data_IF_254519789892
#
_entry.id   IF_254519789892
#
_cell.length_a   1.000
_cell.length_b   1.000
_cell.length_c   1.000
_cell.angle_alpha   90.00
_cell.angle_beta   90.00
_cell.angle_gamma   90.00
#
_symmetry.space_group_name_H-M   'P 1'
#
loop_
_entity.id
_entity.type
_entity.pdbx_description
1 polymer ?
#
# COMPACT_ATOMS: atom_id res chain seq x y z
N UNK A 1 -38.34 -18.63 -0.60
CA UNK A 1 -37.96 -17.72 0.31
C UNK A 1 -39.06 -16.65 0.21
N UNK A 2 -39.74 -16.23 1.14
CA UNK A 2 -41.13 -15.57 1.44
C UNK A 2 -40.62 -14.04 0.31
N UNK A 3 -41.75 -13.44 -0.22
CA UNK A 3 -41.77 -12.60 -1.16
C UNK A 3 -41.97 -11.08 0.04
N UNK A 4 -41.81 -11.23 1.06
CA UNK A 4 -41.50 -10.74 2.13
C UNK A 4 -39.99 -10.59 2.69
N UNK A 5 -39.24 -11.37 2.87
CA UNK A 5 -38.04 -12.01 2.89
C UNK A 5 -37.33 -10.97 1.70
N UNK A 6 -38.05 -11.12 0.42
CA UNK A 6 -37.23 -10.41 -0.67
C UNK A 6 -37.60 -8.79 -0.71
N UNK A 7 -38.90 -8.57 -0.15
CA UNK A 7 -39.03 -6.81 -0.26
C UNK A 7 -37.84 -6.28 1.30
N UNK A 8 -38.05 -7.14 2.22
CA UNK A 8 -36.97 -6.64 3.44
C UNK A 8 -35.93 -6.68 2.91
N UNK A 9 -35.39 -7.71 1.84
CA UNK A 9 -33.44 -7.41 1.78
C UNK A 9 -33.41 -6.45 0.56
N UNK A 10 -34.51 -6.25 -0.54
CA UNK A 10 -34.63 -5.37 -1.36
C UNK A 10 -34.60 -3.75 -0.29
N UNK A 11 -35.21 -3.62 0.59
CA UNK A 11 -35.86 -2.23 1.12
C UNK A 11 -34.45 -1.99 1.93
N UNK A 12 -33.56 -3.52 2.30
CA UNK A 12 -32.54 -3.43 3.77
C UNK A 12 -31.32 -2.87 2.26
N UNK A 13 -31.65 -2.74 0.93
CA UNK A 13 -30.11 -2.85 -0.12
C UNK A 13 -30.41 -1.48 -0.72
N UNK A 14 -31.77 -1.03 -0.08
CA UNK A 14 -31.45 0.69 -0.96
C UNK A 14 -31.86 1.47 0.37
N UNK A 15 -31.99 1.27 1.67
CA UNK A 15 -31.96 2.67 2.71
C UNK A 15 -30.73 2.53 2.97
N UNK A 16 -29.58 1.47 3.67
CA UNK A 16 -28.29 1.86 3.85
C UNK A 16 -27.24 2.51 2.95
N UNK A 17 -27.66 1.98 1.25
CA UNK A 17 -26.88 2.19 0.75
C UNK A 17 -26.95 3.80 0.04
N UNK A 18 -27.40 4.67 0.54
CA UNK A 18 -27.50 5.83 -0.17
C UNK A 18 -26.15 6.52 -0.70
N UNK A 19 -26.43 7.69 -1.72
CA UNK A 19 -25.04 7.45 -1.81
C UNK A 19 -24.10 8.67 -1.13
N UNK A 20 -25.03 9.48 -0.42
CA UNK A 20 -24.62 10.22 0.75
C UNK A 20 -23.51 9.35 1.88
N UNK A 21 -24.15 8.42 2.52
CA UNK A 21 -23.42 7.30 3.29
C UNK A 21 -22.58 6.87 2.78
N UNK A 22 -22.60 6.07 1.54
CA UNK A 22 -21.36 5.90 0.91
C UNK A 22 -20.45 6.86 0.38
N UNK A 23 -20.58 7.67 0.03
CA UNK A 23 -19.36 9.18 0.02
C UNK A 23 -19.27 9.08 1.24
N UNK A 24 -19.67 9.43 2.66
CA UNK A 24 -18.84 9.40 3.65
C UNK A 24 -18.42 8.33 4.18
N UNK A 25 -18.65 7.26 4.28
CA UNK A 25 -17.68 6.18 4.20
C UNK A 25 -16.47 5.78 3.52
N UNK A 26 -16.41 6.06 2.16
CA UNK A 26 -15.55 6.22 1.38
C UNK A 26 -14.57 7.51 1.85
N UNK A 27 -14.91 8.92 1.76
CA UNK A 27 -14.29 9.43 2.56
C UNK A 27 -14.02 9.77 3.64
N UNK A 28 -13.96 8.59 5.05
CA UNK A 28 -13.46 8.54 6.07
C UNK A 28 -12.56 7.30 5.85
N UNK A 29 -12.63 6.34 5.17
CA UNK A 29 -11.33 5.55 4.76
C UNK A 29 -10.43 6.28 3.41
N UNK A 30 -10.91 7.38 2.72
CA UNK A 30 -9.77 7.62 2.26
C UNK A 30 -9.02 9.11 3.50
N UNK A 31 -9.45 9.26 4.31
CA UNK A 31 -8.72 10.17 5.64
C UNK A 31 -7.83 9.13 5.99
N UNK A 32 -8.44 7.92 6.45
CA UNK A 32 -7.44 6.62 7.21
C UNK A 32 -6.40 6.38 6.38
N UNK A 33 -6.75 6.09 4.82
CA UNK A 33 -5.53 5.71 4.01
C UNK A 33 -4.54 7.13 3.87
N UNK A 34 -4.92 8.29 3.94
CA UNK A 34 -4.05 9.42 3.75
C UNK A 34 -3.22 9.22 5.03
N UNK A 35 -3.94 9.61 5.71
CA UNK A 35 -3.07 9.13 7.41
C UNK A 35 -1.70 7.78 7.70
N UNK A 36 -2.28 7.13 7.20
CA UNK A 36 -1.22 5.62 7.08
C UNK A 36 -0.35 6.53 5.52
N UNK A 37 -0.48 6.80 4.34
CA UNK A 37 0.54 7.53 3.39
C UNK A 37 1.38 8.45 4.36
N UNK A 38 0.97 9.21 4.94
CA UNK A 38 1.51 10.49 5.78
C UNK A 38 2.98 9.54 6.34
N UNK A 39 2.43 8.81 7.91
CA UNK A 39 3.47 7.99 8.25
C UNK A 39 4.08 7.26 7.03
N UNK A 40 4.08 6.36 6.21
CA UNK A 40 4.68 5.48 4.80
C UNK A 40 5.19 6.82 4.50
N UNK A 41 5.06 8.06 4.19
CA UNK A 41 5.72 8.74 3.59
C UNK A 41 7.34 9.43 4.79
N UNK A 42 6.70 9.72 5.47
CA UNK A 42 7.97 9.65 6.60
C UNK A 42 8.95 8.59 6.74
N UNK A 43 8.82 7.55 6.60
CA UNK A 43 9.25 6.32 6.73
C UNK A 43 10.22 6.41 5.61
N UNK A 44 9.78 6.49 4.21
CA UNK A 44 10.42 6.23 3.45
C UNK A 44 11.39 7.50 3.50
N UNK A 45 11.33 8.21 3.60
CA UNK A 45 12.02 9.54 3.65
C UNK A 45 13.45 8.97 4.92
N UNK A 46 13.20 8.71 6.15
CA UNK A 46 14.12 8.08 6.84
C UNK A 46 14.88 6.90 6.13
N UNK A 47 14.51 5.83 5.40
CA UNK A 47 14.67 5.12 4.49
C UNK A 47 15.68 5.61 3.60
N UNK A 48 15.01 6.82 2.38
CA UNK A 48 15.96 7.50 1.77
C UNK A 48 17.72 8.27 2.49
N UNK A 49 17.21 8.45 3.79
CA UNK A 49 18.27 9.25 4.43
C UNK A 49 19.73 7.98 4.73
N UNK A 50 18.93 7.24 4.97
CA UNK A 50 19.91 5.76 5.56
C UNK A 50 20.73 5.04 4.16
N UNK A 51 19.88 5.49 2.53
CA UNK A 51 20.65 4.84 1.95
C UNK A 51 21.55 5.44 1.35
N UNK A 52 21.34 7.19 1.50
CA UNK A 52 22.24 7.94 1.18
C UNK A 52 23.69 8.14 1.94
N UNK A 53 23.02 7.61 3.36
CA UNK A 53 24.55 7.51 4.36
C UNK A 53 25.26 6.32 3.74
N UNK A 54 24.59 5.34 3.66
CA UNK A 54 25.24 3.85 2.80
C UNK A 54 26.35 4.12 1.67
N UNK A 55 25.35 4.87 0.79
CA UNK A 55 26.20 5.26 -0.46
C UNK A 55 27.40 6.18 0.21
N UNK A 56 27.68 7.11 0.83
CA UNK A 56 28.72 7.51 1.07
C UNK A 56 29.40 7.19 1.84
N UNK A 57 29.23 6.43 2.51
CA UNK A 57 30.21 4.93 3.45
C UNK A 57 30.74 4.61 2.42
N UNK A 58 29.74 4.16 1.41
CA UNK A 58 30.68 3.23 0.19
C UNK A 58 31.79 4.00 -0.53
N UNK A 59 31.01 4.95 -0.70
CA UNK A 59 32.21 5.91 -1.66
C UNK A 59 33.26 6.15 -0.94
N UNK A 60 33.60 6.55 0.45
CA UNK A 60 35.02 6.94 1.11
C UNK A 60 35.68 5.25 1.56
N UNK A 61 34.63 4.09 1.64
CA UNK A 61 35.66 3.08 1.33
C UNK A 61 36.43 2.89 0.26
N UNK A 62 35.52 2.93 -1.08
CA UNK A 62 36.40 2.71 -2.03
C UNK A 62 37.55 3.40 -2.46
N UNK A 63 37.39 5.15 -2.26
CA UNK A 63 38.22 6.20 -2.06
C UNK A 63 39.74 5.99 -0.58
N UNK A 64 39.49 5.46 -0.30
CA UNK A 64 40.31 4.87 1.34
C UNK A 64 41.29 3.90 0.59
N UNK A 65 40.52 2.51 -0.33
CA UNK A 65 41.58 1.49 -1.22
C UNK A 65 42.00 2.07 -2.46
N UNK A 66 41.56 3.26 -3.33
CA UNK A 66 42.23 3.89 -4.33
C UNK A 66 43.54 4.50 -3.90
N UNK A 67 43.50 5.47 -2.87
CA UNK A 67 44.34 6.45 -2.21
C UNK A 67 45.47 5.16 -1.72
N UNK A 68 44.96 3.86 -1.28
CA UNK A 68 46.05 3.23 -0.74
C UNK A 68 46.73 3.54 0.78
N UNK A 69 45.15 3.92 1.35
CA UNK A 69 45.05 4.27 2.93
C UNK A 69 44.55 2.39 3.70
N UNK A 70 44.22 2.17 2.64
CA UNK A 70 43.28 0.78 3.12
C UNK A 70 43.85 -0.48 1.98
N UNK A 71 44.23 -1.85 2.57
CA UNK A 71 44.44 -2.81 1.95
C UNK A 71 43.22 -3.64 1.27
N UNK A 72 43.14 -3.95 -0.02
CA UNK A 72 42.34 -4.74 -0.33
C UNK A 72 42.66 -6.04 0.26
N UNK A 73 41.71 -6.63 1.57
CA UNK A 73 41.81 -7.80 2.22
C UNK A 73 39.95 -8.12 1.73
N UNK A 74 40.77 -9.55 2.45
CA UNK A 74 39.00 -10.51 2.66
C UNK A 74 38.14 -9.97 3.54
N UNK A 75 38.60 -8.89 4.50
CA UNK A 75 37.76 -8.22 5.21
C UNK A 75 36.76 -6.97 4.91
N UNK A 76 37.99 -6.45 4.20
CA UNK A 76 37.64 -5.03 3.50
C UNK A 76 35.98 -6.19 2.35
N UNK A 77 36.48 -6.91 1.52
CA UNK A 77 35.46 -7.58 0.62
C UNK A 77 34.57 -8.38 1.34
N UNK A 78 34.47 -8.14 2.72
CA UNK A 78 33.14 -8.89 3.33
C UNK A 78 32.24 -7.56 3.88
N UNK A 79 32.97 -6.61 4.24
CA UNK A 79 32.40 -5.05 4.50
C UNK A 79 31.59 -4.68 3.35
N UNK A 80 32.07 -4.51 2.24
CA UNK A 80 31.86 -4.29 0.97
C UNK A 80 30.38 -5.45 0.61
N UNK A 81 30.68 -6.60 0.84
CA UNK A 81 29.36 -7.13 0.48
C UNK A 81 28.46 -6.88 1.44
N UNK A 82 28.58 -6.46 3.08
CA UNK A 82 27.88 -6.31 3.95
C UNK A 82 27.08 -5.04 3.50
N UNK A 83 27.79 -3.85 3.28
CA UNK A 83 27.10 -2.59 2.41
C UNK A 83 25.69 -2.76 1.52
N UNK A 84 26.71 -3.27 0.07
CA UNK A 84 25.55 -3.98 -0.94
C UNK A 84 24.34 -4.58 -0.56
N UNK A 85 24.47 -5.91 0.50
CA UNK A 85 23.24 -6.67 0.93
C UNK A 85 22.33 -5.59 1.80
N UNK A 86 23.06 -4.69 2.34
CA UNK A 86 22.08 -3.73 3.69
C UNK A 86 21.53 -3.08 2.17
N UNK A 87 21.89 -2.01 1.49
CA UNK A 87 21.74 -1.37 0.06
C UNK A 87 20.35 -2.08 -0.36
N UNK A 88 20.55 -3.17 -1.09
CA UNK A 88 19.51 -3.87 -1.41
C UNK A 88 17.90 -4.22 -0.56
N UNK A 89 18.37 -4.30 0.85
CA UNK A 89 17.15 -4.52 1.53
C UNK A 89 16.73 -3.29 1.53
N UNK A 90 17.55 -1.94 2.04
CA UNK A 90 16.65 -0.48 1.55
C UNK A 90 16.29 -0.41 0.71
N UNK A 91 16.65 -0.38 -0.41
CA UNK A 91 15.66 -0.47 -1.91
C UNK A 91 14.39 -1.18 -1.86
N UNK A 92 14.40 -2.48 -1.24
CA UNK A 92 13.24 -3.58 -1.23
C UNK A 92 12.06 -3.00 -0.92
N UNK A 93 12.49 -2.40 0.78
CA UNK A 93 11.55 -1.70 1.84
C UNK A 93 10.95 -0.39 1.42
N UNK A 94 11.58 0.76 0.83
CA UNK A 94 11.25 1.44 -0.31
C UNK A 94 10.18 0.99 -1.36
N UNK A 95 10.64 0.51 -2.28
CA UNK A 95 9.60 -0.46 -3.19
C UNK A 95 8.67 -0.83 -2.31
N UNK A 96 8.54 -1.62 -1.64
CA UNK A 96 7.69 -2.02 -0.85
C UNK A 96 6.63 -0.78 -0.31
N UNK A 97 7.12 0.02 0.23
CA UNK A 97 5.98 1.06 0.55
C UNK A 97 5.90 2.05 -0.35
N UNK A 98 6.85 2.55 -1.40
CA UNK A 98 6.01 2.97 -3.22
C UNK A 98 4.49 2.11 -3.40
N UNK A 99 4.66 0.81 -3.35
CA UNK A 99 3.55 0.05 -3.90
C UNK A 99 2.26 -0.02 -2.78
N UNK A 100 2.61 0.73 -1.34
CA UNK A 100 1.42 0.55 -0.88
C UNK A 100 0.64 1.86 -1.05
N UNK A 101 1.56 3.12 -1.44
CA UNK A 101 0.93 4.45 -1.51
C UNK A 101 0.48 4.39 -2.89
N UNK A 102 0.70 3.54 -3.85
CA UNK A 102 0.11 3.74 -5.49
C UNK A 102 -1.34 3.44 -5.27
N UNK A 103 -2.86 4.17 -4.37
CA UNK A 103 -3.63 3.45 -4.36
C UNK A 103 -4.51 4.52 -5.04
N UNK A 104 -5.35 4.01 -5.96
CA UNK A 104 -5.89 5.42 -6.82
C UNK A 104 -7.00 6.55 -5.72
N UNK A 105 -7.02 7.36 -6.54
CA UNK A 105 -7.90 8.38 -5.58
C UNK A 105 -9.58 8.17 -6.07
N UNK A 106 -10.01 8.33 -5.20
CA UNK A 106 -11.19 7.46 -4.78
C UNK A 106 -12.23 9.31 -5.23
N UNK A 107 -12.49 9.01 -6.77
CA UNK A 107 -13.66 9.74 -7.32
C UNK A 107 -15.09 9.76 -7.45
N UNK A 108 -16.07 10.28 -7.66
CA UNK A 108 -17.43 9.68 -7.79
C UNK A 108 -17.62 9.01 -8.84
N UNK A 109 -16.77 8.46 -9.96
CA UNK A 109 -16.99 7.57 -10.94
C UNK A 109 -16.83 6.26 -9.96
N UNK A 110 -15.53 5.95 -8.96
CA UNK A 110 -15.61 4.78 -8.31
C UNK A 110 -16.55 4.91 -7.39
N UNK A 111 -17.34 5.87 -6.39
CA UNK A 111 -18.71 5.57 -5.95
C UNK A 111 -19.46 5.16 -6.68
N UNK A 112 -20.05 5.50 -7.80
CA UNK A 112 -21.10 4.71 -7.98
C UNK A 112 -20.67 3.23 -8.71
N UNK A 113 -19.35 2.59 -8.83
CA UNK A 113 -18.85 1.87 -9.40
C UNK A 113 -19.55 0.94 -8.33
N UNK A 114 -18.74 1.20 -7.27
CA UNK A 114 -18.91 0.43 -5.73
C UNK A 114 -20.35 0.58 -5.40
N UNK A 115 -20.95 1.34 -5.41
CA UNK A 115 -22.31 1.17 -5.19
C UNK A 115 -23.46 0.19 -6.27
N UNK A 116 -23.00 0.11 -7.50
CA UNK A 116 -23.01 -0.70 -7.90
C UNK A 116 -22.87 -2.04 -8.29
N UNK A 117 -21.95 -2.45 -7.77
CA UNK A 117 -21.26 -3.64 -7.07
C UNK A 117 -21.44 -4.51 -5.90
N UNK A 118 -21.82 -3.04 -5.05
CA UNK A 118 -22.24 -3.38 -3.64
C UNK A 118 -23.93 -4.19 -3.75
N UNK A 119 -24.66 -3.69 -4.68
CA UNK A 119 -26.16 -3.82 -4.78
C UNK A 119 -25.94 -5.12 -5.73
N UNK A 120 -25.00 -5.27 -7.17
CA UNK A 120 -24.86 -6.32 -7.54
C UNK A 120 -25.00 -7.54 -6.48
N UNK A 121 -23.62 -7.70 -5.86
CA UNK A 121 -23.34 -8.38 -4.62
C UNK A 121 -24.68 -9.32 -3.87
N UNK A 122 -25.30 -8.26 -3.42
CA UNK A 122 -26.17 -8.74 -2.43
C UNK A 122 -27.36 -9.49 -3.64
N UNK A 123 -27.42 -8.67 -4.72
CA UNK A 123 -28.49 -9.74 -5.72
C UNK A 123 -27.95 -11.13 -5.96
N UNK A 124 -26.40 -11.00 -6.29
CA UNK A 124 -26.34 -12.39 -6.83
C UNK A 124 -26.05 -13.54 -5.38
N UNK A 125 -25.94 -12.79 -3.69
CA UNK A 125 -26.11 -13.89 -2.61
C UNK A 125 -27.76 -14.36 -2.89
N UNK A 126 -28.78 -13.53 -3.11
CA UNK A 126 -30.20 -14.24 -3.67
C UNK A 126 -30.33 -15.27 -4.45
N UNK A 127 -29.19 -15.26 -5.57
CA UNK A 127 -29.66 -16.29 -6.55
C UNK A 127 -28.77 -17.49 -6.24
N UNK A 128 -27.60 -17.59 -5.54
CA UNK A 128 -26.96 -18.98 -5.20
C UNK A 128 -27.95 -19.65 -3.75
N UNK A 129 -28.63 -19.04 -3.55
CA UNK A 129 -29.68 -19.84 -2.57
C UNK A 129 -30.60 -20.64 -3.07
N UNK A 130 -30.73 -20.92 -4.62
CA UNK A 130 -31.49 -21.54 -5.53
C UNK A 130 -31.27 -22.66 -6.11
N UNK A 131 -29.82 -23.30 -5.93
CA UNK A 131 -29.36 -24.16 -6.58
C UNK A 131 -28.46 -25.10 -5.60
N UNK A 132 -29.59 -25.91 -4.17
CA UNK A 132 -29.04 -27.19 -3.61
C UNK A 132 -30.34 -28.07 -3.83
#
# INVERSE_FOLDING_TARGET
MDKMDTAVLNALAEKPFTPERVKQILTQLQKQIKATQEKDAQGVKALQAELSELQQTSERLFEAVEKGILPLDELLQQHSRRLQTRRQEVLAEIASHKRRADMPAIGPRQVKLFRKALTGNVCCRNKKGHFC
#
